data_IF_548266456115
#
_entry.id   IF_548266456115
#
_cell.length_a   1.000
_cell.length_b   1.000
_cell.length_c   1.000
_cell.angle_alpha   90.00
_cell.angle_beta   90.00
_cell.angle_gamma   90.00
#
_symmetry.space_group_name_H-M   'P 1'
#
loop_
_entity.id
_entity.type
_entity.pdbx_description
1 polymer ?
#
# COMPACT_ATOMS: atom_id res chain seq x y z
N UNK A 1 -13.56 0.62 -2.98
CA UNK A 1 -13.07 2.10 -2.52
C UNK A 1 -12.21 2.05 -2.01
N UNK A 2 -10.94 3.16 -2.27
CA UNK A 2 -9.57 3.52 -2.20
C UNK A 2 -8.87 4.30 -0.82
N UNK A 3 -9.80 3.56 0.29
CA UNK A 3 -9.59 4.24 1.50
C UNK A 3 -9.52 3.41 2.95
N UNK A 4 -8.23 3.53 3.62
CA UNK A 4 -7.90 2.65 4.70
C UNK A 4 -7.90 3.47 5.87
N UNK A 5 -8.32 3.34 7.16
CA UNK A 5 -7.88 4.08 8.72
C UNK A 5 -7.89 5.66 7.66
N UNK A 6 -8.49 6.13 7.13
CA UNK A 6 -9.09 7.54 6.71
C UNK A 6 -7.49 7.98 6.01
N UNK A 7 -7.01 7.29 4.96
CA UNK A 7 -5.62 7.35 4.01
C UNK A 7 -6.08 7.09 2.61
N UNK A 8 -6.14 7.61 1.62
CA UNK A 8 -6.06 7.41 0.71
C UNK A 8 -4.80 5.30 0.76
N UNK A 9 -5.69 4.96 -0.36
CA UNK A 9 -4.76 3.42 -0.59
C UNK A 9 -3.66 3.96 -1.32
N UNK A 10 -2.62 3.55 -1.30
CA UNK A 10 -1.23 3.59 -2.58
C UNK A 10 -1.43 2.26 -3.62
N UNK A 11 -1.36 2.20 -4.68
CA UNK A 11 -1.60 1.34 -5.68
C UNK A 11 -0.03 1.07 -5.32
N UNK A 12 0.61 -0.45 -5.79
CA UNK A 12 1.93 -0.98 -5.94
C UNK A 12 1.72 -2.18 -6.34
N UNK A 13 3.07 -2.97 -7.50
CA UNK A 13 2.66 -4.57 -7.29
C UNK A 13 3.68 -5.40 -6.41
N UNK A 14 3.00 -5.98 -5.56
CA UNK A 14 3.88 -6.83 -4.47
C UNK A 14 3.33 -8.38 -4.58
N UNK A 15 3.76 -9.03 -3.79
CA UNK A 15 3.47 -10.67 -3.80
C UNK A 15 2.02 -10.82 -2.35
N UNK A 16 1.27 -11.57 -2.64
CA UNK A 16 0.16 -11.62 -2.06
C UNK A 16 -0.28 -13.42 -1.90
N UNK A 17 -0.01 -13.86 -0.36
CA UNK A 17 -0.25 -15.07 0.33
C UNK A 17 -1.51 -15.60 0.50
N UNK A 18 -2.25 -16.79 -0.33
CA UNK A 18 -4.01 -16.87 -0.16
C UNK A 18 -3.69 -18.51 0.17
N UNK A 19 -3.57 -19.13 1.31
CA UNK A 19 -3.53 -20.11 1.99
C UNK A 19 -2.04 -20.59 2.06
N UNK A 20 -2.00 -21.54 1.02
CA UNK A 20 -0.69 -22.60 0.78
C UNK A 20 0.13 -21.79 -0.53
N UNK A 21 -1.02 -21.01 -1.40
CA UNK A 21 0.37 -20.46 -2.44
C UNK A 21 0.50 -18.47 -2.36
N UNK A 22 1.96 -18.86 -2.98
CA UNK A 22 2.38 -17.45 -2.61
C UNK A 22 2.22 -16.72 -4.46
N UNK A 23 1.67 -15.97 -4.40
CA UNK A 23 1.22 -15.25 -6.11
C UNK A 23 2.10 -14.13 -5.65
N UNK A 24 3.23 -13.74 -6.95
CA UNK A 24 4.16 -12.57 -7.08
C UNK A 24 3.68 -12.04 -8.08
N UNK A 25 3.98 -10.63 -7.94
CA UNK A 25 3.90 -9.47 -9.23
C UNK A 25 2.29 -9.46 -8.97
N UNK A 26 1.43 -9.09 -8.43
CA UNK A 26 0.16 -8.80 -7.90
C UNK A 26 -0.26 -7.48 -7.76
N UNK A 27 -0.77 -6.81 -8.81
CA UNK A 27 -1.29 -5.39 -8.42
C UNK A 27 -2.16 -5.57 -7.11
N UNK A 28 -1.64 -4.54 -6.27
CA UNK A 28 -2.15 -4.27 -4.77
C UNK A 28 -2.53 -3.03 -4.61
N UNK A 29 -3.42 -2.42 -3.75
CA UNK A 29 -3.59 -1.58 -2.93
C UNK A 29 -3.22 -1.72 -1.55
N UNK A 30 -2.41 -0.80 -0.82
CA UNK A 30 -1.80 -0.85 0.66
C UNK A 30 -2.12 0.41 1.19
N UNK A 31 -2.24 0.20 2.25
CA UNK A 31 -2.72 1.28 3.44
C UNK A 31 -1.68 1.33 4.10
N UNK A 32 -0.62 3.18 4.26
CA UNK A 32 0.43 3.69 4.30
C UNK A 32 0.29 3.84 5.60
N UNK A 33 -0.86 3.67 6.86
CA UNK A 33 -1.24 4.20 7.95
C UNK A 33 -1.46 2.12 9.07
N UNK A 34 -1.67 1.51 8.51
CA UNK A 34 -2.27 -0.23 9.12
C UNK A 34 -1.39 -1.21 8.03
N UNK A 35 -0.75 -1.12 7.26
CA UNK A 35 -0.10 -2.31 6.37
C UNK A 35 -0.79 -3.25 6.14
N UNK A 36 -2.51 -2.92 5.88
CA UNK A 36 -3.37 -3.59 4.93
C UNK A 36 -3.11 -3.71 3.24
N UNK A 37 -2.91 -4.81 3.30
CA UNK A 37 -2.95 -5.20 1.56
C UNK A 37 -4.22 -5.56 1.24
N UNK A 38 -4.54 -5.36 0.09
CA UNK A 38 -5.90 -5.71 -0.74
C UNK A 38 -5.29 -5.82 -1.75
N UNK A 39 -5.72 -7.20 -3.12
CA UNK A 39 -5.66 -6.44 -4.44
C UNK A 39 -6.48 -6.07 -5.11
N UNK A 40 -5.71 -5.39 -6.21
CA UNK A 40 -6.47 -4.39 -6.69
C UNK A 40 -7.79 -4.81 -7.43
N UNK A 41 -8.99 -3.87 -7.48
CA UNK A 41 -9.85 -4.41 -7.54
C UNK A 41 -10.67 -4.39 -9.42
N UNK A 42 -10.04 -4.13 -10.18
CA UNK A 42 -9.37 -3.91 -11.50
C UNK A 42 -8.64 -5.68 -12.05
N UNK A 43 -8.64 -6.62 -11.19
CA UNK A 43 -8.08 -7.64 -11.31
C UNK A 43 -8.46 -8.58 -10.49
N UNK A 44 -8.97 -8.55 -9.55
CA UNK A 44 -9.39 -9.31 -8.62
C UNK A 44 -9.89 -10.32 -8.87
N UNK A 45 -10.95 -10.12 -9.90
CA UNK A 45 -11.40 -11.66 -10.92
C UNK A 45 -10.68 -12.67 -11.45
N UNK A 46 -9.35 -12.21 -11.98
CA UNK A 46 -8.26 -12.85 -12.67
C UNK A 46 -7.12 -13.19 -11.72
N UNK A 47 -7.00 -12.67 -10.33
CA UNK A 47 -6.43 -13.20 -8.91
C UNK A 47 -7.16 -14.51 -8.54
N UNK A 48 -8.50 -14.46 -8.72
CA UNK A 48 -9.12 -15.60 -7.78
C UNK A 48 -8.83 -16.79 -8.33
N UNK A 49 -9.36 -16.69 -9.75
CA UNK A 49 -9.49 -17.72 -11.00
C UNK A 49 -7.70 -18.48 -10.88
N UNK A 50 -6.51 -17.40 -10.60
CA UNK A 50 -5.51 -18.00 -10.69
C UNK A 50 -5.17 -18.68 -9.90
N UNK A 51 -5.96 -18.26 -8.04
CA UNK A 51 -5.68 -19.05 -7.41
C UNK A 51 -6.53 -20.08 -7.50
N UNK A 52 -7.27 -19.82 -7.62
CA UNK A 52 -7.64 -21.28 -8.33
C UNK A 52 -7.24 -22.51 -8.41
N UNK A 53 -6.69 -22.39 -9.39
CA UNK A 53 -6.07 -23.17 -10.76
C UNK A 53 -4.67 -23.67 -9.79
N UNK A 54 -4.34 -22.64 -9.34
CA UNK A 54 -2.89 -23.13 -8.17
C UNK A 54 -2.83 -23.70 -7.54
N UNK A 55 -4.49 -24.07 -6.39
CA UNK A 55 -4.49 -24.87 -5.77
C UNK A 55 -4.64 -26.20 -6.14
N UNK A 56 -5.36 -26.22 -7.70
CA UNK A 56 -5.89 -27.68 -7.83
C UNK A 56 -4.48 -28.15 -8.26
N UNK A 57 -3.57 -27.45 -8.79
CA UNK A 57 -2.07 -27.96 -8.82
C UNK A 57 -1.38 -28.15 -7.61
N UNK A 58 -1.69 -27.86 -6.87
CA UNK A 58 -0.66 -27.34 -5.57
C UNK A 58 0.72 -27.01 -5.96
N UNK A 59 0.48 -26.12 -6.66
CA UNK A 59 1.54 -25.20 -6.52
C UNK A 59 1.73 -24.03 -5.67
N UNK A 60 3.15 -24.10 -4.77
CA UNK A 60 3.15 -23.37 -3.91
C UNK A 60 3.54 -21.76 -4.15
N UNK A 61 3.84 -21.35 -5.41
CA UNK A 61 4.27 -20.02 -5.31
C UNK A 61 3.75 -20.05 -7.35
N UNK A 62 3.40 -19.06 -7.55
CA UNK A 62 2.49 -18.40 -8.81
C UNK A 62 3.12 -16.81 -9.13
N UNK A 63 3.59 -16.91 -10.49
CA UNK A 63 3.82 -15.79 -11.13
C UNK A 63 2.66 -14.88 -11.99
N UNK A 64 1.99 -14.00 -11.39
CA UNK A 64 0.64 -13.40 -11.57
C UNK A 64 1.10 -13.10 -13.31
N UNK A 65 1.97 -12.35 -13.50
CA UNK A 65 2.25 -11.47 -14.90
C UNK A 65 2.79 -12.65 -15.82
N UNK A 66 3.09 -13.89 -15.46
CA UNK A 66 3.17 -14.90 -16.91
C UNK A 66 1.68 -15.90 -17.11
N UNK A 67 0.31 -15.20 -16.26
CA UNK A 67 -0.90 -15.87 -16.57
C UNK A 67 -1.92 -14.94 -17.14
N UNK A 68 -1.56 -13.55 -16.68
CA UNK A 68 -2.13 -12.53 -17.12
C UNK A 68 -1.62 -11.23 -17.38
N UNK A 69 -1.78 -10.59 -18.58
CA UNK A 69 -1.30 -9.78 -19.29
C UNK A 69 -1.89 -8.33 -19.30
N UNK A 70 -1.48 -7.89 -18.10
CA UNK A 70 -1.93 -6.21 -17.88
C UNK A 70 -1.65 -5.50 -19.13
N UNK A 71 -2.02 -5.51 -19.87
CA UNK A 71 -1.30 -4.15 -21.01
C UNK A 71 -1.46 -3.07 -20.79
N UNK A 72 -1.87 -2.20 -19.24
CA UNK A 72 -2.38 -0.85 -18.76
C UNK A 72 -1.70 -1.07 -17.60
N UNK A 73 -1.11 -1.75 -16.56
CA UNK A 73 -0.80 -1.16 -15.34
C UNK A 73 -0.55 -0.23 -14.98
N UNK A 74 0.04 0.91 -15.72
CA UNK A 74 -0.72 2.02 -15.57
C UNK A 74 -1.99 2.57 -15.07
N UNK A 75 -2.67 2.45 -16.28
CA UNK A 75 -3.91 2.54 -16.28
C UNK A 75 -4.68 2.00 -15.16
N UNK A 76 -4.55 1.20 -14.56
CA UNK A 76 -5.39 -0.16 -13.35
C UNK A 76 -4.66 1.20 -12.49
N UNK A 77 -4.09 1.64 -11.88
CA UNK A 77 -3.53 2.53 -10.53
C UNK A 77 -3.75 4.23 -10.91
N UNK A 78 -4.63 4.75 -12.26
CA UNK A 78 -4.85 6.06 -12.39
C UNK A 78 -6.19 6.48 -10.92
N UNK A 79 -6.79 5.51 -10.70
CA UNK A 79 -7.68 5.88 -9.56
C UNK A 79 -7.39 5.85 -8.40
N UNK A 80 -5.77 5.69 -8.03
CA UNK A 80 -5.28 5.28 -7.13
C UNK A 80 -4.73 6.92 -6.48
N UNK A 81 -4.68 7.29 -5.47
CA UNK A 81 -4.25 8.69 -5.01
C UNK A 81 -2.76 8.92 -5.22
N UNK A 82 -1.85 7.51 -5.07
CA UNK A 82 -0.70 7.36 -5.35
C UNK A 82 0.17 6.37 -5.83
N UNK A 83 0.45 5.85 -6.43
CA UNK A 83 1.58 5.06 -6.86
C UNK A 83 2.75 4.96 -6.36
N UNK A 84 3.55 3.78 -5.98
CA UNK A 84 4.93 3.15 -5.75
C UNK A 84 6.03 3.51 -6.79
N UNK A 85 5.49 4.05 -7.91
CA UNK A 85 5.91 4.17 -9.32
C UNK A 85 6.50 5.53 -9.45
N UNK A 86 5.37 6.33 -9.11
CA UNK A 86 4.91 8.01 -9.07
C UNK A 86 6.15 8.49 -8.47
N UNK A 87 6.33 7.99 -6.92
CA UNK A 87 6.80 8.45 -5.73
C UNK A 87 7.27 7.90 -5.11
N UNK A 88 8.40 7.50 -4.24
CA UNK A 88 9.03 7.32 -3.07
C UNK A 88 8.20 7.06 -1.90
N UNK A 89 8.14 5.55 -1.52
CA UNK A 89 7.22 5.31 -0.43
C UNK A 89 7.91 6.46 0.86
N UNK A 90 8.93 7.35 0.93
CA UNK A 90 9.01 8.15 1.93
C UNK A 90 8.11 9.63 1.54
N UNK A 91 8.28 9.84 0.20
CA UNK A 91 7.14 10.46 -0.34
C UNK A 91 5.86 10.58 0.17
N UNK A 92 5.03 9.08 0.03
CA UNK A 92 3.88 8.99 -0.04
C UNK A 92 3.69 9.21 1.32
N UNK A 93 4.50 8.40 2.36
CA UNK A 93 4.49 9.01 3.84
C UNK A 93 4.73 10.60 4.61
N UNK A 94 4.94 11.28 3.68
CA UNK A 94 5.46 12.72 4.05
C UNK A 94 4.08 13.38 3.50
N UNK A 95 3.27 13.40 2.35
CA UNK A 95 2.35 13.78 1.66
C UNK A 95 0.89 13.14 2.28
N UNK A 96 1.29 11.92 3.21
CA UNK A 96 0.16 11.63 4.18
C UNK A 96 -0.03 12.74 5.38
N UNK A 97 1.15 12.76 6.29
CA UNK A 97 1.79 13.50 6.99
C UNK A 97 0.87 14.50 6.68
N UNK A 98 1.08 15.65 5.79
CA UNK A 98 0.50 16.65 5.23
C UNK A 98 -0.22 16.77 5.08
N UNK A 99 -1.00 15.80 4.81
CA UNK A 99 -2.95 16.10 4.44
C UNK A 99 -3.60 15.83 6.25
N UNK A 100 -2.88 14.80 7.17
CA UNK A 100 -2.99 14.68 8.08
C UNK A 100 -3.18 15.48 9.23
N UNK A 101 -2.06 16.38 8.90
CA UNK A 101 -1.78 18.01 9.81
C UNK A 101 -2.61 19.09 9.27
N UNK A 102 -3.22 19.00 7.97
CA UNK A 102 -4.72 19.85 7.46
C UNK A 102 -5.43 19.54 7.94
N UNK A 103 -6.11 18.24 7.81
CA UNK A 103 -7.33 17.83 8.38
C UNK A 103 -7.42 17.96 9.96
N UNK A 104 -6.20 17.89 10.56
CA UNK A 104 -6.23 18.28 12.07
C UNK A 104 -6.44 19.80 12.36
N UNK A 105 -5.93 20.66 11.57
CA UNK A 105 -6.46 22.01 11.68
C UNK A 105 -7.67 22.37 11.69
N UNK A 106 -8.33 22.30 10.91
CA UNK A 106 -9.74 21.80 9.77
C UNK A 106 -10.34 20.92 11.81
N UNK A 107 -10.40 19.99 11.90
CA UNK A 107 -10.88 19.49 13.35
C UNK A 107 -10.75 20.41 14.52
N UNK A 108 -10.00 20.77 14.68
CA UNK A 108 -9.61 22.10 15.46
C UNK A 108 -10.26 23.12 15.63
N UNK A 109 -10.90 23.63 14.63
CA UNK A 109 -11.60 25.34 13.87
C UNK A 109 -12.99 24.13 14.23
N UNK A 110 -13.17 23.21 14.15
CA UNK A 110 -14.86 22.25 14.39
C UNK A 110 -15.11 22.10 15.78
N UNK A 111 -13.90 22.19 16.71
CA UNK A 111 -13.87 21.35 17.64
C UNK A 111 -14.36 19.71 17.96
N UNK A 112 -14.23 19.56 17.32
CA UNK A 112 -14.27 17.80 16.62
C UNK A 112 -13.02 17.16 17.54
N UNK A 113 -12.92 17.19 18.92
CA UNK A 113 -12.11 16.24 19.78
C UNK A 113 -12.15 14.30 19.26
N UNK A 114 -13.08 14.01 18.71
CA UNK A 114 -12.80 12.80 18.24
C UNK A 114 -12.18 12.62 17.18
N UNK A 115 -12.43 13.43 16.23
CA UNK A 115 -11.44 13.58 15.09
C UNK A 115 -10.34 14.21 15.24
N UNK A 116 -9.75 14.62 16.30
CA UNK A 116 -8.58 15.17 16.43
C UNK A 116 -7.73 14.07 17.17
N UNK A 117 -8.27 13.11 18.26
CA UNK A 117 -7.44 12.36 18.67
C UNK A 117 -7.47 10.84 17.67
N UNK A 118 -8.57 10.96 16.95
CA UNK A 118 -8.21 9.58 15.64
C UNK A 118 -6.85 10.25 14.62
N UNK A 119 -6.98 11.81 14.10
CA UNK A 119 -5.60 12.17 13.27
C UNK A 119 -4.47 12.25 14.36
N UNK A 120 -4.23 12.83 15.63
CA UNK A 120 -3.07 12.09 16.38
C UNK A 120 -2.80 11.00 16.46
N UNK A 121 -3.56 9.85 16.80
CA UNK A 121 -3.56 8.38 16.58
C UNK A 121 -2.29 8.73 14.56
N UNK A 122 -2.92 8.38 13.77
CA UNK A 122 -2.33 8.79 12.28
C UNK A 122 -1.61 8.88 12.22
N UNK A 123 -1.27 10.50 12.69
CA UNK A 123 0.15 10.87 12.56
C UNK A 123 1.08 10.84 13.32
N UNK A 124 1.23 9.87 14.57
CA UNK A 124 2.11 9.24 15.26
C UNK A 124 2.73 7.57 14.85
N UNK A 125 1.39 7.15 13.86
CA UNK A 125 2.18 5.77 13.23
C UNK A 125 2.31 6.60 11.57
N UNK A 126 1.98 7.45 11.03
CA UNK A 126 3.06 7.53 9.79
C UNK A 126 3.95 8.46 9.92
N UNK A 127 4.54 9.25 11.31
CA UNK A 127 5.71 9.51 11.50
C UNK A 127 6.40 8.31 12.04
N UNK A 128 6.51 7.24 13.02
CA UNK A 128 6.66 6.34 12.87
C UNK A 128 7.29 5.52 11.70
N UNK A 129 6.55 4.98 11.33
CA UNK A 129 6.88 5.04 9.91
C UNK A 129 7.97 5.18 8.65
N UNK A 130 7.88 6.77 8.94
CA UNK A 130 8.77 7.53 8.11
C UNK A 130 10.29 7.07 8.97
N UNK A 131 10.44 7.12 9.72
CA UNK A 131 11.26 7.21 10.61
C UNK A 131 12.02 6.01 10.31
N UNK A 132 11.24 4.46 10.76
CA UNK A 132 11.67 3.25 10.50
C UNK A 132 12.37 3.17 9.39
N UNK A 133 11.89 3.67 8.15
CA UNK A 133 11.88 3.63 6.21
C UNK A 133 13.04 4.28 6.41
N UNK A 134 13.79 5.80 6.78
CA UNK A 134 14.72 6.21 7.05
C UNK A 134 15.63 5.35 7.52
N UNK A 135 15.62 5.11 8.56
CA UNK A 135 16.58 4.15 9.36
C UNK A 135 17.28 3.22 8.74
N UNK A 136 16.71 2.43 7.94
CA UNK A 136 16.26 1.20 6.84
C UNK A 136 16.96 1.45 5.90
N UNK A 137 16.62 2.64 5.28
CA UNK A 137 17.77 3.09 4.15
C UNK A 137 18.86 3.75 4.37
N UNK A 138 18.63 3.90 5.61
CA UNK A 138 20.71 4.74 6.07
C UNK A 138 21.39 3.69 6.10
N UNK A 139 20.78 2.49 6.39
CA UNK A 139 21.93 1.01 6.89
C UNK A 139 22.12 0.78 6.10
N UNK A 140 21.13 0.24 4.99
CA UNK A 140 21.56 -0.56 3.59
C UNK A 140 22.33 0.55 2.46
N UNK A 141 22.20 1.66 2.88
CA UNK A 141 23.63 2.31 2.02
C UNK A 141 24.96 2.55 2.42
N UNK A 142 25.15 1.92 4.10
CA UNK A 142 26.31 1.86 4.72
C UNK A 142 27.01 0.52 5.06
N UNK A 143 26.26 -0.50 4.21
CA UNK A 143 26.65 -1.89 3.97
C UNK A 143 26.95 -1.90 2.58
N UNK A 144 26.83 -1.22 1.73
CA UNK A 144 27.28 -0.86 0.84
C UNK A 144 28.37 -0.44 0.26
N UNK A 145 28.71 0.49 1.42
CA UNK A 145 30.49 1.27 1.43
C UNK A 145 31.38 0.30 1.75
N UNK A 146 31.07 -0.66 2.57
CA UNK A 146 31.93 -1.53 3.05
C UNK A 146 31.91 -2.97 2.26
#
# INVERSE_FOLDING_TARGET
MSFCCGAGMVGSVGSVRHYKTLVHNVPIMFCPVCDRIEVHPGIEGEYEILVEYAQGDQAPEVDFADFVSVDNTSELFENCTMTDEAASFAEVLKQQIDISLDLLGIAKELQDDDWREALMIRLRRLSERLKQYNKRKANVAQERMT
#
